data_IF_606672401638
#
_entry.id   IF_606672401638
#
_cell.length_a   1.000
_cell.length_b   1.000
_cell.length_c   1.000
_cell.angle_alpha   90.00
_cell.angle_beta   90.00
_cell.angle_gamma   90.00
#
_symmetry.space_group_name_H-M   'P 1'
#
loop_
_entity.id
_entity.type
_entity.pdbx_description
1 polymer ?
#
# COMPACT_ATOMS: atom_id res chain seq x y z
N UNK A 1 -6.74 -12.13 36.49
CA UNK A 1 -6.09 -11.61 35.19
C UNK A 1 -5.04 -10.76 35.50
N UNK A 2 -4.01 -11.46 35.19
CA UNK A 2 -2.96 -10.71 35.72
C UNK A 2 -2.15 -10.15 34.18
N UNK A 3 -1.73 -8.78 34.60
CA UNK A 3 -0.74 -7.95 33.08
C UNK A 3 0.06 -8.26 32.90
N UNK A 4 0.26 -8.60 31.79
CA UNK A 4 1.70 -9.28 31.05
C UNK A 4 1.84 -7.44 30.48
N UNK A 5 3.57 -7.25 31.01
CA UNK A 5 4.29 -6.35 30.16
C UNK A 5 4.44 -6.58 28.89
N UNK A 6 4.24 -5.71 27.92
CA UNK A 6 4.69 -5.93 26.44
C UNK A 6 5.08 -4.39 25.94
N UNK A 7 5.46 -4.37 24.75
CA UNK A 7 5.33 -3.29 23.60
C UNK A 7 4.35 -2.94 23.34
N UNK A 8 3.93 -1.60 23.16
CA UNK A 8 2.87 -1.18 21.98
C UNK A 8 2.98 -0.30 21.05
N UNK A 9 2.72 -0.23 19.82
CA UNK A 9 2.84 0.32 18.56
C UNK A 9 2.15 0.69 17.82
N UNK A 10 1.38 2.04 17.48
CA UNK A 10 0.18 2.61 17.12
C UNK A 10 0.97 2.92 15.65
N UNK A 11 0.13 2.34 14.71
CA UNK A 11 0.67 2.87 12.98
C UNK A 11 -1.50 2.72 12.25
N UNK A 12 -1.77 3.93 12.06
CA UNK A 12 -3.25 4.40 11.52
C UNK A 12 -3.81 4.04 12.56
N UNK A 13 -4.62 2.22 12.17
CA UNK A 13 -5.68 2.00 13.19
C UNK A 13 -5.60 0.51 14.03
N UNK A 14 -4.09 0.36 13.54
CA UNK A 14 -3.55 -0.69 14.13
C UNK A 14 -2.87 -0.53 15.42
N UNK A 15 -3.33 -1.08 16.45
CA UNK A 15 -2.73 -0.76 18.18
C UNK A 15 -1.65 -2.40 17.78
N UNK A 16 -0.50 -2.76 17.79
CA UNK A 16 0.50 -3.92 17.79
C UNK A 16 1.16 -3.77 19.34
N UNK A 17 0.78 -5.18 19.40
CA UNK A 17 1.83 -5.55 20.69
C UNK A 17 2.77 -6.32 20.48
N UNK A 18 4.41 -6.12 21.06
CA UNK A 18 5.71 -7.22 20.92
C UNK A 18 5.87 -7.43 22.31
N UNK A 19 6.90 -8.60 22.11
CA UNK A 19 7.28 -9.06 23.56
C UNK A 19 8.75 -8.08 23.94
N UNK A 20 9.83 -7.71 22.93
CA UNK A 20 10.75 -7.27 22.62
C UNK A 20 10.49 -5.68 21.21
N UNK A 21 10.93 -4.59 21.48
CA UNK A 21 11.47 -3.32 21.29
C UNK A 21 11.31 -3.65 19.06
N UNK A 22 12.49 -4.73 18.78
CA UNK A 22 13.07 -5.32 17.58
C UNK A 22 12.49 -6.41 16.83
N UNK A 23 11.09 -6.71 17.51
CA UNK A 23 10.20 -7.85 17.04
C UNK A 23 9.34 -7.24 15.56
N UNK A 24 9.72 -7.74 14.25
CA UNK A 24 9.02 -7.60 13.33
C UNK A 24 7.77 -8.12 13.55
N UNK A 25 7.38 -9.29 13.92
CA UNK A 25 5.78 -9.67 14.18
C UNK A 25 5.50 -9.61 15.46
N UNK A 26 4.25 -9.15 15.66
CA UNK A 26 3.46 -8.52 16.60
C UNK A 26 2.65 -9.72 17.60
N UNK A 27 2.61 -10.03 18.69
CA UNK A 27 2.18 -10.77 19.09
C UNK A 27 0.25 -11.12 19.00
N UNK A 28 0.13 -9.70 19.06
CA UNK A 28 -1.51 -9.30 19.15
C UNK A 28 -1.41 -8.11 18.26
N UNK A 29 -2.27 -8.19 17.76
CA UNK A 29 -2.48 -6.95 16.95
C UNK A 29 -4.26 -5.99 16.89
N UNK A 30 -4.64 -5.05 17.58
CA UNK A 30 -5.86 -4.78 17.48
C UNK A 30 -6.49 -3.14 16.77
N UNK A 31 -7.47 -4.02 15.95
CA UNK A 31 -8.23 -3.09 15.20
C UNK A 31 -8.79 -2.14 15.38
N UNK A 32 -8.63 -0.96 15.50
CA UNK A 32 -9.06 0.23 16.58
C UNK A 32 -10.16 0.91 15.07
N UNK A 33 -10.08 0.00 14.13
CA UNK A 33 -11.63 0.76 13.29
C UNK A 33 -13.20 0.63 13.99
N UNK A 34 -13.29 -0.59 14.47
CA UNK A 34 -14.52 -0.69 15.57
C UNK A 34 -14.39 0.02 16.81
N UNK A 35 -13.12 0.74 17.27
CA UNK A 35 -13.00 1.55 18.42
C UNK A 35 -14.70 2.45 18.64
N UNK A 36 -15.26 2.02 19.69
CA UNK A 36 -16.22 2.93 20.33
C UNK A 36 -16.30 4.00 21.16
N UNK A 37 -15.20 3.59 22.44
CA UNK A 37 -14.89 4.62 23.25
C UNK A 37 -13.33 4.14 23.75
N UNK A 38 -12.76 4.94 24.54
CA UNK A 38 -11.35 5.24 25.24
C UNK A 38 -11.66 5.65 26.68
N UNK A 39 -11.83 4.87 27.82
CA UNK A 39 -11.65 5.60 28.67
C UNK A 39 -10.29 5.34 29.94
N UNK A 40 -10.38 6.32 30.44
CA UNK A 40 -9.12 6.48 32.20
C UNK A 40 -10.04 5.98 33.19
N UNK A 41 -9.51 5.07 33.34
CA UNK A 41 -9.83 4.17 34.80
C UNK A 41 -8.72 3.85 35.89
N UNK A 42 -8.78 4.62 36.55
CA UNK A 42 -7.30 4.52 37.38
C UNK A 42 -6.17 4.84 36.88
N UNK A 43 -5.10 3.68 36.89
CA UNK A 43 -4.02 4.04 35.79
C UNK A 43 -4.05 2.74 34.58
N UNK A 44 -5.43 2.51 34.03
CA UNK A 44 -6.08 1.73 33.16
C UNK A 44 -6.55 2.32 32.11
N UNK A 45 -6.36 2.26 30.74
CA UNK A 45 -7.09 2.66 29.76
C UNK A 45 -7.71 1.20 29.02
N UNK A 46 -8.98 1.78 29.49
CA UNK A 46 -10.17 0.26 28.77
C UNK A 46 -10.57 1.10 27.21
N UNK A 47 -10.17 0.44 26.36
CA UNK A 47 -10.41 0.47 24.78
C UNK A 47 -11.90 -0.17 24.67
N UNK A 48 -12.94 0.20 24.45
CA UNK A 48 -13.96 -0.83 23.86
C UNK A 48 -14.44 -1.14 22.46
N UNK A 49 -14.45 -1.81 22.09
CA UNK A 49 -14.32 -2.19 20.44
C UNK A 49 -15.48 -3.04 20.15
N UNK A 50 -16.41 -2.97 19.03
CA UNK A 50 -17.50 -3.72 18.79
C UNK A 50 -16.79 -4.97 19.13
N UNK A 51 -17.49 -5.95 20.22
CA UNK A 51 -17.47 -7.47 20.51
C UNK A 51 -16.46 -7.32 21.60
N UNK A 52 -15.17 -6.44 21.97
CA UNK A 52 -14.79 -6.89 22.72
C UNK A 52 -13.89 -5.47 23.77
N UNK A 53 -13.32 -5.44 24.79
CA UNK A 53 -12.93 -4.88 25.91
C UNK A 53 -11.43 -5.13 25.67
N UNK A 54 -10.67 -3.72 25.94
CA UNK A 54 -9.28 -4.15 26.43
C UNK A 54 -8.89 -3.14 27.03
N UNK A 55 -8.27 -3.85 28.60
CA UNK A 55 -7.44 -2.87 29.23
C UNK A 55 -5.68 -2.89 29.36
N UNK A 56 -6.00 -1.57 28.99
CA UNK A 56 -3.94 -1.63 29.08
C UNK A 56 -3.73 -0.93 29.96
N UNK A 57 -2.58 -0.85 31.12
CA UNK A 57 -2.17 -0.84 32.19
C UNK A 57 -0.86 0.10 31.50
N UNK A 58 -1.01 1.10 31.96
CA UNK A 58 0.70 2.38 31.77
C UNK A 58 1.08 2.88 33.31
N UNK A 59 2.27 3.43 32.46
CA UNK A 59 3.08 3.41 33.73
C UNK A 59 3.27 4.66 34.70
N UNK A 60 2.20 5.84 34.04
CA UNK A 60 2.05 7.24 34.34
C UNK A 60 0.61 7.80 33.92
N UNK A 61 0.30 8.70 34.53
CA UNK A 61 -0.79 9.16 33.89
C UNK A 61 -0.89 10.44 32.91
N UNK A 62 0.66 10.77 32.48
CA UNK A 62 0.79 11.26 31.10
C UNK A 62 0.83 10.09 30.28
N UNK A 63 1.20 8.78 30.28
CA UNK A 63 1.75 8.02 29.66
C UNK A 63 -0.06 8.11 28.94
N UNK A 64 -0.99 7.47 29.64
CA UNK A 64 -2.31 7.46 29.97
C UNK A 64 -2.92 8.01 28.83
N UNK A 65 -2.69 9.85 29.16
CA UNK A 65 -3.38 10.50 28.50
C UNK A 65 -2.94 10.83 27.02
N UNK A 66 -1.27 10.32 27.20
CA UNK A 66 -1.22 10.65 25.93
C UNK A 66 -1.40 9.70 24.81
N UNK A 67 -1.61 8.24 25.48
CA UNK A 67 -1.84 7.15 24.79
C UNK A 67 -3.34 7.25 24.65
N UNK A 68 -4.67 7.86 25.34
CA UNK A 68 -5.45 8.05 24.79
C UNK A 68 -5.66 9.01 23.93
N UNK A 69 -4.89 10.25 23.58
CA UNK A 69 -4.94 11.31 23.16
C UNK A 69 -4.42 10.76 21.61
N UNK A 70 -3.41 9.74 21.26
CA UNK A 70 -2.92 9.44 20.26
C UNK A 70 -4.18 8.15 19.75
N UNK A 71 -4.36 7.32 20.50
CA UNK A 71 -5.65 6.57 19.87
C UNK A 71 -7.08 7.19 19.15
N UNK A 72 -7.43 8.69 20.31
CA UNK A 72 -8.41 9.16 19.60
C UNK A 72 -8.29 10.06 18.25
N UNK A 73 -7.00 10.60 18.26
CA UNK A 73 -6.50 11.53 17.03
C UNK A 73 -6.50 10.32 15.73
N UNK A 74 -6.04 9.47 15.90
CA UNK A 74 -6.48 8.43 15.00
C UNK A 74 -7.45 7.94 14.23
N UNK A 75 -8.32 7.46 15.48
CA UNK A 75 -9.08 6.93 15.03
C UNK A 75 -10.24 7.99 14.61
N UNK A 76 -10.57 9.20 14.89
CA UNK A 76 -11.07 10.21 14.79
C UNK A 76 -11.08 11.62 13.74
N UNK A 77 -9.77 11.33 13.52
CA UNK A 77 -8.87 12.06 12.41
C UNK A 77 -8.75 13.64 12.46
N UNK A 78 -8.78 14.08 14.03
CA UNK A 78 -8.99 15.11 14.74
C UNK A 78 -8.16 15.30 15.92
N UNK A 79 -7.67 16.50 16.50
CA UNK A 79 -7.20 16.61 17.78
C UNK A 79 -8.39 16.61 18.77
N UNK A 80 -8.46 15.24 19.52
CA UNK A 80 -9.34 15.77 20.76
C UNK A 80 -8.99 16.92 21.67
N UNK A 81 -10.38 17.22 21.99
CA UNK A 81 -10.46 19.02 22.52
C UNK A 81 -10.16 18.67 24.16
N UNK A 82 -10.61 17.30 24.76
CA UNK A 82 -10.36 17.13 26.23
C UNK A 82 -9.13 16.41 26.85
N UNK A 83 -8.06 16.77 26.00
CA UNK A 83 -6.46 16.27 26.63
C UNK A 83 -5.83 17.26 27.80
N UNK A 84 -5.74 16.31 28.91
CA UNK A 84 -4.74 17.72 29.51
C UNK A 84 -3.49 17.23 29.43
N UNK A 85 -2.49 17.41 28.00
CA UNK A 85 -1.58 17.63 27.78
C UNK A 85 -0.39 18.22 27.32
N UNK A 86 0.63 18.52 28.26
CA UNK A 86 1.48 19.39 27.90
C UNK A 86 1.58 20.21 26.46
N UNK A 87 2.78 21.18 26.05
CA UNK A 87 2.37 22.21 24.82
C UNK A 87 3.05 21.21 23.97
N UNK A 88 4.34 20.34 24.33
CA UNK A 88 5.18 19.23 23.58
C UNK A 88 4.45 18.06 22.95
N UNK A 89 3.69 17.79 23.55
CA UNK A 89 2.73 16.55 23.98
C UNK A 89 1.76 17.11 22.31
N UNK A 90 1.28 18.12 22.75
CA UNK A 90 0.31 18.18 21.91
C UNK A 90 1.50 18.96 20.00
N UNK A 91 2.16 19.22 20.65
CA UNK A 91 3.13 19.23 18.99
C UNK A 91 3.25 17.58 18.31
N UNK A 92 3.73 16.98 19.20
CA UNK A 92 3.70 15.23 18.67
C UNK A 92 2.66 14.77 17.98
N UNK A 93 1.68 15.05 19.19
CA UNK A 93 -0.19 14.77 18.28
C UNK A 93 -0.71 15.20 17.43
N UNK A 94 0.00 16.50 16.69
CA UNK A 94 -0.39 17.38 15.97
C UNK A 94 0.35 16.77 14.78
N UNK A 95 1.60 16.58 14.78
CA UNK A 95 2.68 15.55 13.47
C UNK A 95 1.97 14.38 13.07
N UNK A 96 1.89 13.58 14.08
CA UNK A 96 1.07 12.41 14.24
C UNK A 96 -0.46 12.14 13.06
N UNK A 97 -1.12 13.62 13.25
CA UNK A 97 -2.48 13.34 12.97
C UNK A 97 -2.17 13.89 11.11
N UNK A 98 -0.80 14.90 11.19
CA UNK A 98 -0.70 15.20 9.93
C UNK A 98 -0.65 14.12 9.36
N UNK A 99 0.71 13.14 9.68
CA UNK A 99 1.69 12.00 8.97
C UNK A 99 0.05 11.23 8.71
N UNK A 100 -0.89 10.99 9.63
CA UNK A 100 -1.58 9.83 9.25
C UNK A 100 -2.32 10.35 8.38
N UNK A 101 -3.01 11.62 8.36
CA UNK A 101 -3.54 12.28 6.95
C UNK A 101 -2.98 12.19 6.20
N UNK A 102 -1.13 12.54 5.65
CA UNK A 102 -0.62 12.36 4.70
C UNK A 102 -0.79 10.68 4.49
N UNK A 103 -0.35 9.47 5.10
CA UNK A 103 -0.55 8.33 4.50
C UNK A 103 -2.48 7.85 4.33
N UNK A 104 -3.59 8.58 4.65
CA UNK A 104 -4.52 8.20 4.32
C UNK A 104 -5.29 9.21 2.87
N UNK A 105 -4.07 10.65 2.57
CA UNK A 105 -4.76 11.01 1.72
C UNK A 105 -3.70 11.09 0.81
N UNK A 106 -2.58 10.39 0.66
CA UNK A 106 -2.01 9.93 0.07
C UNK A 106 -3.30 8.19 0.06
N UNK A 107 -3.65 7.91 -1.67
CA UNK A 107 -4.05 6.70 -1.79
C UNK A 107 -2.98 5.91 -0.72
N UNK A 108 -3.28 4.75 -0.45
CA UNK A 108 -2.79 3.86 0.34
C UNK A 108 -2.27 3.16 -0.81
N UNK A 109 -0.85 3.81 -0.95
CA UNK A 109 -0.15 2.69 -2.21
C UNK A 109 -0.03 1.30 -1.28
N UNK A 110 -0.59 0.55 -2.33
CA UNK A 110 -0.99 -1.04 -1.84
C UNK A 110 0.34 -1.43 -1.82
N UNK A 111 1.44 -1.45 -0.99
CA UNK A 111 2.60 -1.99 -0.49
C UNK A 111 3.64 -1.91 -1.97
N UNK A 112 4.52 -0.71 -1.93
CA UNK A 112 5.16 -0.59 -3.26
C UNK A 112 4.08 -0.07 -4.42
N UNK A 113 4.41 -0.03 -5.44
CA UNK A 113 3.01 -0.01 -6.68
C UNK A 113 3.07 -1.87 -6.69
N UNK A 114 2.00 -1.97 -6.81
CA UNK A 114 1.53 -3.29 -7.01
C UNK A 114 2.03 -3.51 -8.32
N UNK A 115 3.13 -3.95 -8.42
CA UNK A 115 3.64 -3.92 -9.71
C UNK A 115 2.79 -5.41 -10.46
N UNK A 116 2.55 -5.00 -11.78
CA UNK A 116 1.51 -6.21 -11.95
C UNK A 116 2.25 -7.66 -12.34
N UNK A 117 2.09 -8.80 -11.99
CA UNK A 117 3.23 -9.87 -12.02
C UNK A 117 3.56 -10.02 -13.28
N UNK A 118 2.85 -9.30 -14.67
CA UNK A 118 3.71 -8.80 -15.99
C UNK A 118 4.51 -8.16 -15.85
N UNK A 119 5.00 -7.65 -15.28
CA UNK A 119 6.19 -7.16 -15.03
C UNK A 119 7.88 -7.60 -15.01
N UNK A 120 8.63 -7.34 -15.59
CA UNK A 120 9.59 -7.69 -15.89
C UNK A 120 11.32 -7.03 -15.99
N UNK A 121 12.34 -6.91 -15.34
CA UNK A 121 13.11 -5.90 -15.09
C UNK A 121 13.98 -6.24 -16.15
N UNK A 122 13.92 -6.15 -17.49
CA UNK A 122 14.46 -6.44 -18.98
C UNK A 122 14.19 -5.45 -19.87
N UNK A 123 15.46 -5.32 -20.75
CA UNK A 123 15.57 -4.44 -22.03
C UNK A 123 14.25 -4.99 -22.81
N UNK A 124 14.69 -3.90 -24.19
CA UNK A 124 13.38 -3.90 -24.88
C UNK A 124 13.46 -5.40 -25.84
N UNK A 125 15.37 -5.75 -26.32
CA UNK A 125 15.30 -6.74 -27.01
C UNK A 125 15.07 -8.24 -26.35
N UNK A 126 15.21 -7.66 -24.89
CA UNK A 126 14.82 -9.26 -23.43
C UNK A 126 13.35 -9.61 -23.41
N UNK A 127 12.82 -8.51 -23.84
CA UNK A 127 11.14 -8.07 -23.82
C UNK A 127 10.47 -9.26 -25.46
N UNK A 128 11.20 -8.27 -26.08
CA UNK A 128 11.04 -9.40 -27.45
C UNK A 128 11.22 -10.61 -27.30
N UNK A 129 11.92 -11.22 -26.95
CA UNK A 129 12.39 -12.57 -27.32
C UNK A 129 12.07 -13.48 -26.39
N UNK A 130 11.62 -12.98 -24.83
CA UNK A 130 10.48 -13.36 -23.94
C UNK A 130 8.72 -13.78 -24.30
N UNK A 131 8.55 -12.40 -25.61
CA UNK A 131 7.05 -12.93 -26.05
C UNK A 131 7.69 -13.61 -26.91
N UNK A 132 8.35 -14.15 -27.67
CA UNK A 132 8.72 -14.91 -28.91
C UNK A 132 8.76 -16.42 -28.69
N UNK A 133 9.29 -16.72 -26.98
CA UNK A 133 9.18 -17.88 -26.59
C UNK A 133 8.32 -18.50 -25.62
N UNK A 134 7.49 -17.48 -25.59
CA UNK A 134 6.51 -17.93 -24.57
C UNK A 134 4.72 -18.09 -25.00
N UNK A 135 5.07 -18.91 -25.81
CA UNK A 135 3.43 -19.21 -26.80
C UNK A 135 2.56 -19.82 -25.40
N UNK A 136 1.10 -19.20 -26.33
CA UNK A 136 0.34 -19.45 -25.00
C UNK A 136 0.17 -19.07 -23.79
N UNK A 137 1.57 -18.16 -23.07
CA UNK A 137 1.03 -17.82 -22.16
C UNK A 137 1.32 -16.39 -21.65
N UNK A 138 0.49 -15.90 -22.57
CA UNK A 138 0.37 -14.55 -22.62
C UNK A 138 1.22 -13.66 -23.87
N UNK A 139 0.95 -12.26 -23.77
CA UNK A 139 1.76 -11.66 -25.14
C UNK A 139 1.57 -10.19 -25.29
N UNK A 140 1.97 -10.09 -23.74
CA UNK A 140 1.68 -8.76 -23.42
C UNK A 140 3.07 -8.45 -21.71
N UNK A 141 3.60 -7.74 -21.44
CA UNK A 141 4.68 -7.47 -20.75
C UNK A 141 4.99 -5.82 -20.50
N UNK A 142 4.89 -5.41 -19.32
CA UNK A 142 5.70 -4.45 -18.68
C UNK A 142 7.52 -4.45 -18.36
N UNK A 143 7.91 -3.53 -18.88
CA UNK A 143 9.19 -3.00 -18.40
C UNK A 143 9.69 -2.03 -18.22
N UNK A 144 11.14 -1.54 -17.85
CA UNK A 144 11.54 -0.43 -17.50
C UNK A 144 11.53 0.44 -19.55
N UNK A 145 11.68 1.37 -19.25
CA UNK A 145 11.86 2.08 -20.69
C UNK A 145 13.55 2.53 -21.16
N UNK A 146 13.44 2.71 -22.32
CA UNK A 146 15.03 2.77 -22.81
C UNK A 146 15.35 4.17 -22.35
N UNK A 147 17.12 3.81 -21.90
CA UNK A 147 17.65 4.60 -20.99
C UNK A 147 17.35 4.80 -19.62
N UNK A 148 16.62 4.54 -19.26
CA UNK A 148 16.33 4.11 -17.59
C UNK A 148 14.96 5.06 -17.37
N UNK A 149 14.70 5.55 -18.44
CA UNK A 149 13.42 6.67 -18.13
C UNK A 149 12.18 6.15 -18.71
N UNK A 150 11.27 6.36 -17.33
CA UNK A 150 10.14 5.79 -17.06
C UNK A 150 9.36 4.62 -17.95
N UNK A 151 8.32 4.03 -17.88
CA UNK A 151 7.97 2.74 -18.74
C UNK A 151 7.57 2.47 -19.66
N UNK A 152 7.77 0.87 -20.74
CA UNK A 152 7.13 0.48 -21.64
C UNK A 152 6.60 -0.43 -21.59
N UNK A 153 4.84 -0.70 -22.19
CA UNK A 153 4.53 -1.88 -22.65
C UNK A 153 4.83 -2.55 -23.72
N UNK A 154 5.37 -4.11 -23.82
CA UNK A 154 5.72 -4.75 -24.77
C UNK A 154 4.69 -5.67 -25.26
N UNK A 155 4.02 -5.74 -26.60
CA UNK A 155 3.12 -6.74 -26.52
C UNK A 155 3.79 -7.51 -28.25
N UNK A 156 3.21 -8.60 -28.32
CA UNK A 156 3.31 -9.04 -29.56
C UNK A 156 1.99 -10.34 -29.97
N UNK A 157 1.79 -9.56 -31.01
CA UNK A 157 0.06 -10.38 -31.95
C UNK A 157 0.66 -10.88 -32.91
N UNK A 158 -0.33 -11.81 -33.74
CA UNK A 158 -0.43 -12.74 -34.69
C UNK A 158 -1.69 -12.46 -35.23
N UNK A 159 -1.33 -11.52 -36.44
CA UNK A 159 -2.31 -11.42 -37.27
C UNK A 159 -2.00 -11.27 -38.60
N UNK A 160 -3.00 -12.25 -39.32
CA UNK A 160 -2.37 -12.82 -40.60
C UNK A 160 -1.50 -13.76 -41.11
N UNK A 161 -1.05 -14.60 -39.88
CA UNK A 161 0.16 -15.42 -40.29
C UNK A 161 1.33 -14.64 -39.64
N UNK A 162 1.19 -13.24 -39.31
CA UNK A 162 2.40 -12.25 -38.70
C UNK A 162 2.83 -11.68 -37.55
N UNK A 163 3.80 -12.22 -37.15
CA UNK A 163 4.16 -11.82 -35.70
C UNK A 163 4.30 -9.76 -35.80
N UNK A 164 3.60 -9.56 -35.05
CA UNK A 164 3.48 -8.00 -34.70
C UNK A 164 3.88 -7.66 -33.74
N UNK A 165 5.16 -6.94 -33.14
CA UNK A 165 5.27 -6.38 -32.14
C UNK A 165 5.22 -4.49 -31.81
N UNK A 166 4.91 -4.13 -31.07
CA UNK A 166 3.74 -2.99 -30.54
C UNK A 166 5.44 -2.73 -29.30
N UNK A 167 5.66 -1.39 -29.10
CA UNK A 167 5.63 -0.98 -27.99
C UNK A 167 5.47 0.53 -27.50
N UNK A 168 4.57 0.43 -26.15
CA UNK A 168 4.20 2.20 -26.08
C UNK A 168 4.73 2.62 -24.96
N UNK A 169 4.69 3.74 -24.68
CA UNK A 169 5.74 4.42 -23.80
C UNK A 169 4.35 4.61 -22.66
N UNK A 170 4.84 4.49 -21.65
CA UNK A 170 4.12 4.69 -20.05
C UNK A 170 5.07 5.99 -18.97
N UNK A 171 4.07 6.95 -19.13
CA UNK A 171 5.00 8.08 -18.25
C UNK A 171 4.21 8.10 -16.98
N UNK A 172 5.11 8.01 -16.11
CA UNK A 172 5.05 8.95 -14.45
C UNK A 172 4.45 9.81 -14.34
N UNK A 173 3.29 10.56 -13.77
CA UNK A 173 2.50 11.76 -13.45
C UNK A 173 2.16 11.33 -12.12
N UNK A 174 2.25 12.91 -11.50
CA UNK A 174 2.04 13.44 -9.97
C UNK A 174 1.29 11.93 -9.25
N UNK A 175 -0.37 12.05 -10.44
CA UNK A 175 -1.67 11.47 -9.92
C UNK A 175 -1.67 10.46 -10.84
N UNK A 176 -0.95 9.27 -11.43
CA UNK A 176 -0.52 8.22 -12.33
C UNK A 176 -0.13 7.78 -12.95
N UNK A 177 -0.31 7.91 -14.17
CA UNK A 177 0.38 6.89 -15.15
C UNK A 177 -0.63 7.44 -16.60
N UNK A 178 0.41 7.97 -17.79
CA UNK A 178 -0.34 8.36 -19.39
C UNK A 178 0.43 7.14 -19.81
N UNK A 179 -0.36 6.11 -20.86
CA UNK A 179 0.03 6.07 -21.74
C UNK A 179 0.22 6.99 -23.08
N UNK A 180 1.53 7.10 -23.68
CA UNK A 180 1.70 7.79 -24.57
C UNK A 180 1.02 7.16 -26.32
N UNK A 181 -0.01 7.30 -26.52
CA UNK A 181 -0.33 7.66 -28.22
C UNK A 181 -1.25 8.49 -28.56
N UNK A 182 -1.61 8.42 -30.14
CA UNK A 182 -2.31 9.25 -30.72
C UNK A 182 -3.72 10.80 -29.79
N UNK A 183 -4.17 9.36 -28.88
CA UNK A 183 -5.09 9.98 -28.02
C UNK A 183 -4.65 9.55 -26.36
N UNK A 184 -4.11 10.39 -25.68
CA UNK A 184 -3.20 10.01 -24.48
C UNK A 184 -4.45 9.53 -23.60
N UNK A 185 -3.82 8.06 -23.00
CA UNK A 185 -5.09 7.89 -21.77
C UNK A 185 -4.53 7.54 -20.26
N UNK A 186 -4.90 8.32 -19.59
CA UNK A 186 -4.65 8.42 -18.16
C UNK A 186 -5.59 6.84 -17.12
N UNK A 187 -4.14 6.61 -16.73
CA UNK A 187 -4.56 5.17 -15.58
C UNK A 187 -3.76 5.52 -13.72
N UNK A 188 -4.92 5.17 -13.13
CA UNK A 188 -4.52 5.33 -11.70
C UNK A 188 -3.71 4.28 -10.98
N UNK A 189 -3.41 3.91 -11.96
CA UNK A 189 -2.60 2.29 -11.65
C UNK A 189 -1.38 1.91 -12.86
N UNK A 190 -0.40 0.65 -12.67
CA UNK A 190 -0.07 0.31 -13.39
C UNK A 190 -1.00 -1.21 -13.67
N UNK A 191 -1.84 -1.80 -13.03
CA UNK A 191 -2.51 -2.79 -13.01
C UNK A 191 -3.26 -1.99 -14.11
N UNK A 192 -4.01 -1.10 -13.73
CA UNK A 192 -4.89 -0.51 -15.03
C UNK A 192 -4.13 0.18 -15.98
N UNK A 193 -3.03 0.36 -16.34
CA UNK A 193 -2.41 0.41 -17.66
C UNK A 193 -2.38 -1.34 -17.97
N UNK A 194 -2.29 -2.31 -17.35
CA UNK A 194 -2.57 -3.55 -18.44
C UNK A 194 -3.64 -4.06 -18.45
N UNK A 195 -4.71 -3.66 -17.27
CA UNK A 195 -6.24 -3.64 -17.83
C UNK A 195 -7.12 -2.66 -18.73
N UNK A 196 -6.20 -1.23 -19.12
CA UNK A 196 -6.38 -0.62 -20.42
C UNK A 196 -6.12 -1.85 -21.84
N UNK A 197 -4.92 -2.37 -22.09
CA UNK A 197 -4.71 -2.85 -23.25
C UNK A 197 -5.46 -4.40 -23.16
N UNK A 198 -5.89 -5.38 -22.47
CA UNK A 198 -6.36 -6.29 -21.99
C UNK A 198 -8.25 -5.92 -22.83
N UNK A 199 -8.77 -4.87 -21.97
CA UNK A 199 -9.83 -4.14 -22.85
C UNK A 199 -10.13 -3.86 -23.70
N UNK A 200 -9.21 -2.96 -24.11
CA UNK A 200 -9.14 -2.19 -25.64
C UNK A 200 -8.90 -3.41 -26.73
N UNK A 201 -7.84 -4.68 -26.60
CA UNK A 201 -7.88 -5.10 -27.11
C UNK A 201 -8.85 -7.01 -27.44
N UNK A 202 -9.87 -6.54 -26.21
CA UNK A 202 -11.47 -7.56 -26.25
C UNK A 202 -10.62 -9.09 -25.53
N UNK A 203 -9.54 -8.73 -24.97
CA UNK A 203 -9.07 -10.32 -24.34
C UNK A 203 -8.11 -11.03 -25.40
N UNK A 204 -7.53 -10.35 -26.32
CA UNK A 204 -6.46 -10.88 -27.27
C UNK A 204 -5.16 -10.68 -26.88
N UNK A 205 -5.01 -9.25 -25.99
CA UNK A 205 -3.71 -8.95 -25.26
C UNK A 205 -4.35 -9.61 -24.04
N UNK A 206 -3.21 -10.55 -23.73
CA UNK A 206 -3.25 -11.32 -22.15
C UNK A 206 -1.98 -10.81 -21.31
N UNK A 207 -1.60 -10.65 -19.92
CA UNK A 207 -0.41 -10.56 -19.66
C UNK A 207 0.41 -11.95 -19.39
N UNK A 208 1.70 -11.53 -19.84
CA UNK A 208 2.48 -12.81 -19.79
C UNK A 208 2.85 -13.33 -18.50
N UNK A 209 2.10 -13.95 -18.39
CA UNK A 209 2.63 -15.10 -17.04
C UNK A 209 4.09 -14.87 -16.35
N UNK A 210 4.22 -14.88 -14.98
CA UNK A 210 5.84 -14.45 -14.58
C UNK A 210 6.36 -15.98 -14.24
N UNK A 211 5.64 -17.06 -14.06
CA UNK A 211 6.52 -18.30 -14.20
C UNK A 211 7.69 -18.90 -15.24
N UNK A 212 7.04 -17.66 -16.17
CA UNK A 212 8.21 -18.11 -17.32
C UNK A 212 9.70 -17.67 -17.43
N UNK A 213 9.74 -16.83 -15.93
CA UNK A 213 11.16 -16.46 -16.27
C UNK A 213 12.14 -17.34 -15.56
N UNK A 214 11.90 -18.49 -14.95
CA UNK A 214 12.99 -19.21 -13.97
C UNK A 214 13.14 -19.92 -15.39
N UNK A 215 12.90 -20.46 -16.48
CA UNK A 215 12.99 -21.12 -17.27
C UNK A 215 14.28 -20.22 -18.66
N UNK A 216 15.12 -19.44 -18.21
CA UNK A 216 15.76 -18.42 -18.96
C UNK A 216 17.51 -18.23 -17.88
#
# INVERSE_FOLDING_TARGET
>A
QDYQRVWAGLRGLKLAFYMLPQDQEPLEVLDLGELVTVQAEGRALVLRLRGQEVTMKVESWETQEMWRGFILTMTKMRMPRDLALLPGHNVQLLEALRQERERRGTPVSPASPVVPSCFFEVTRPEAELLLELSAGRGNLLLRPGGHGQGLSVTIRQEIDGRALLRHYKVKKEPQGYVIVMETPHRCSSLADVVQFFVRTSRGSLQPLDPDYSTQL
#
